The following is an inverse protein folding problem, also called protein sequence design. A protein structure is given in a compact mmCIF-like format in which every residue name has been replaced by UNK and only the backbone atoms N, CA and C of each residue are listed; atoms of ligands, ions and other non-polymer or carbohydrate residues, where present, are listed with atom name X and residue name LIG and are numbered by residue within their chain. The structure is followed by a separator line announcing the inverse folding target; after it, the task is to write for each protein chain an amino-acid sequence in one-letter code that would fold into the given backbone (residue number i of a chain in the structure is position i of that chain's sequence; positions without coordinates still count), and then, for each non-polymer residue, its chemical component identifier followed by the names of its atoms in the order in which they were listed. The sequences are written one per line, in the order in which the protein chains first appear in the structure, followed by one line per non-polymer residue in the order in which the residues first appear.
data_IF_394620992017
#
_entry.id   IF_394620992017
#
_cell.length_a   1.000
_cell.length_b   1.000
_cell.length_c   1.000
_cell.angle_alpha   90.00
_cell.angle_beta   90.00
_cell.angle_gamma   90.00
#
_symmetry.space_group_name_H-M   'P 1'
#
loop_
_entity.id
_entity.type
_entity.pdbx_description
1 polymer ?
#
# COMPACT_ATOMS: atom_id res chain seq x y z
N UNK A 1 17.39 53.29 -42.69
CA UNK A 1 16.80 52.25 -42.40
C UNK A 1 18.03 51.03 -42.60
N UNK A 2 17.82 49.77 -40.64
CA UNK A 2 18.10 48.89 -40.94
C UNK A 2 17.72 48.12 -39.35
N UNK A 3 16.46 47.98 -39.44
CA UNK A 3 16.11 47.23 -38.52
C UNK A 3 17.26 45.77 -38.03
N UNK A 4 17.53 45.59 -37.46
CA UNK A 4 17.99 44.51 -36.87
C UNK A 4 16.67 43.72 -36.43
N UNK A 5 16.57 42.49 -37.23
CA UNK A 5 15.78 41.13 -36.15
C UNK A 5 16.83 40.22 -35.09
N UNK A 6 16.50 40.61 -34.41
CA UNK A 6 16.45 39.53 -33.49
C UNK A 6 15.50 38.26 -33.44
N UNK A 7 16.43 37.25 -34.19
CA UNK A 7 15.96 36.06 -34.32
C UNK A 7 15.55 35.58 -32.69
N UNK A 8 14.17 35.33 -31.74
CA UNK A 8 14.11 34.35 -30.81
C UNK A 8 14.49 33.02 -31.10
N UNK A 9 15.37 32.42 -30.77
CA UNK A 9 15.64 30.99 -30.80
C UNK A 9 15.31 30.84 -29.29
N UNK A 10 13.86 30.32 -29.52
CA UNK A 10 13.21 29.35 -28.48
C UNK A 10 13.66 28.14 -28.30
N UNK A 11 14.17 27.74 -27.16
CA UNK A 11 15.09 26.95 -26.90
C UNK A 11 13.54 25.60 -26.76
N UNK A 12 13.90 25.03 -27.64
CA UNK A 12 12.99 23.58 -27.65
C UNK A 12 13.38 22.44 -26.27
N UNK A 13 13.16 22.51 -25.10
CA UNK A 13 13.00 22.07 -24.17
C UNK A 13 11.63 21.26 -23.72
N UNK A 14 11.99 20.25 -23.37
CA UNK A 14 10.58 19.36 -23.08
C UNK A 14 9.63 18.60 -23.97
N UNK A 15 10.51 17.80 -24.56
CA UNK A 15 9.85 16.69 -25.83
C UNK A 15 10.21 15.33 -25.40
N UNK A 16 10.99 15.14 -24.48
CA UNK A 16 11.76 13.64 -24.00
C UNK A 16 11.52 12.78 -22.86
N UNK A 17 10.49 13.89 -21.94
CA UNK A 17 9.89 13.87 -20.49
C UNK A 17 8.77 13.49 -20.38
N UNK A 18 7.83 12.75 -21.56
CA UNK A 18 6.06 12.23 -21.27
C UNK A 18 6.29 11.39 -22.50
N UNK A 19 5.31 11.06 -22.14
CA UNK A 19 4.86 9.98 -23.01
C UNK A 19 3.40 9.85 -23.59
N UNK A 20 3.30 9.99 -24.89
CA UNK A 20 1.89 10.50 -25.72
C UNK A 20 1.17 9.03 -25.53
N UNK A 21 -0.65 9.62 -25.29
CA UNK A 21 -1.16 8.83 -25.54
C UNK A 21 -2.37 8.64 -26.49
N UNK A 22 -1.89 7.82 -27.32
CA UNK A 22 -2.98 8.05 -28.58
C UNK A 22 -4.42 8.08 -28.53
N UNK A 23 -5.27 7.65 -28.19
CA UNK A 23 -6.49 7.91 -27.72
C UNK A 23 -7.38 8.86 -27.06
N UNK A 24 -6.44 9.19 -25.54
CA UNK A 24 -6.85 10.51 -25.22
C UNK A 24 -6.01 11.80 -25.96
N UNK A 25 -5.12 11.69 -26.60
CA UNK A 25 -4.24 12.45 -27.08
C UNK A 25 -3.79 13.41 -26.21
N UNK A 26 -3.59 13.35 -24.83
CA UNK A 26 -2.64 14.12 -24.09
C UNK A 26 -1.10 13.78 -23.98
N UNK A 27 -0.40 14.31 -23.74
CA UNK A 27 0.88 14.14 -22.71
C UNK A 27 0.47 13.32 -21.58
N UNK A 28 1.07 12.11 -21.01
CA UNK A 28 2.03 12.13 -19.66
C UNK A 28 2.84 12.32 -18.95
N UNK A 29 3.20 12.77 -18.21
CA UNK A 29 4.27 13.62 -17.54
C UNK A 29 5.40 12.42 -16.92
N UNK A 30 6.63 12.67 -17.02
CA UNK A 30 7.34 11.33 -16.57
C UNK A 30 6.90 10.82 -15.14
N UNK A 31 6.69 9.52 -14.84
CA UNK A 31 6.48 8.59 -13.77
C UNK A 31 5.05 8.20 -13.64
N UNK A 32 4.06 8.97 -14.69
CA UNK A 32 2.88 8.81 -14.61
C UNK A 32 2.31 7.35 -14.93
N UNK A 33 1.50 7.21 -14.07
CA UNK A 33 1.03 5.24 -14.20
C UNK A 33 -0.45 5.25 -14.72
N UNK A 34 -0.46 4.69 -15.43
CA UNK A 34 -2.00 4.45 -16.09
C UNK A 34 -2.04 2.71 -16.35
N UNK A 35 -3.29 2.21 -15.46
CA UNK A 35 -4.29 0.79 -15.67
C UNK A 35 -4.40 0.36 -16.50
N UNK A 36 -4.36 -0.46 -16.99
CA UNK A 36 -4.34 -1.53 -18.27
C UNK A 36 -5.29 -2.68 -17.95
N UNK A 37 -5.36 -2.97 -16.65
CA UNK A 37 -6.43 -4.24 -16.18
C UNK A 37 -6.31 -3.87 -14.49
N UNK A 38 -7.02 -4.31 -14.01
CA UNK A 38 -7.14 -4.81 -12.52
C UNK A 38 -7.69 -3.40 -11.70
N UNK A 39 -7.43 -3.07 -10.33
CA UNK A 39 -7.38 -2.45 -9.61
C UNK A 39 -5.71 -1.89 -9.17
N UNK A 40 -5.44 -1.12 -8.29
CA UNK A 40 -4.36 -0.47 -8.15
C UNK A 40 -3.92 -0.78 -6.79
N UNK A 41 -2.67 -1.83 -6.75
CA UNK A 41 -1.91 -2.58 -5.16
C UNK A 41 -3.03 -4.02 -5.46
N UNK A 42 -3.37 -4.51 -5.83
CA UNK A 42 -3.84 -6.06 -5.89
C UNK A 42 -3.30 -6.59 -6.95
N UNK A 43 -3.15 -8.19 -6.33
CA UNK A 43 -2.45 -9.32 -7.08
C UNK A 43 -2.67 -9.68 -9.03
N UNK A 44 -1.80 -9.54 -9.83
CA UNK A 44 -2.28 -9.65 -11.16
C UNK A 44 -2.40 -8.09 -11.93
N UNK A 45 -2.95 -6.80 -11.01
CA UNK A 45 -3.18 -6.30 -11.88
C UNK A 45 -2.02 -5.61 -12.62
N UNK A 46 -2.26 -4.69 -13.72
CA UNK A 46 -1.60 -4.72 -15.25
C UNK A 46 -1.55 -3.22 -15.14
N UNK A 47 -0.35 -2.43 -15.02
CA UNK A 47 -0.26 -1.15 -15.21
C UNK A 47 1.17 -0.06 -16.02
N UNK A 48 0.75 0.59 -16.58
CA UNK A 48 2.15 0.74 -17.47
C UNK A 48 3.00 2.14 -16.75
N UNK A 49 4.01 2.44 -16.91
CA UNK A 49 4.82 3.73 -16.01
C UNK A 49 5.52 4.70 -17.37
N UNK A 50 4.82 5.88 -17.62
CA UNK A 50 6.18 6.72 -18.47
C UNK A 50 7.46 6.70 -17.68
N UNK A 51 8.51 6.20 -18.50
CA UNK A 51 9.98 7.02 -18.11
C UNK A 51 10.89 7.36 -19.08
N UNK A 52 11.23 8.65 -19.03
CA UNK A 52 12.02 8.49 -20.36
C UNK A 52 10.95 9.13 -21.73
N UNK A 53 9.89 9.00 -21.73
CA UNK A 53 8.96 9.00 -23.50
C UNK A 53 8.79 7.91 -23.73
N UNK A 54 8.98 6.74 -22.79
CA UNK A 54 8.89 4.89 -22.90
C UNK A 54 7.65 4.50 -21.86
N UNK A 55 6.88 3.81 -22.45
CA UNK A 55 5.94 3.37 -21.02
C UNK A 55 6.56 2.04 -21.02
N UNK A 56 6.67 1.66 -19.39
CA UNK A 56 7.13 0.20 -19.14
C UNK A 56 6.02 -0.35 -18.52
N UNK A 57 5.36 -1.45 -18.69
CA UNK A 57 4.28 -2.11 -18.13
C UNK A 57 4.91 -3.25 -17.17
N UNK A 58 4.63 -3.27 -16.01
CA UNK A 58 4.20 -3.85 -14.43
C UNK A 58 3.13 -4.78 -14.23
N UNK A 59 3.39 -6.14 -13.53
CA UNK A 59 2.23 -6.79 -12.95
C UNK A 59 2.48 -6.54 -11.25
N UNK A 60 2.03 -6.42 -11.01
CA UNK A 60 1.32 -6.15 -9.46
C UNK A 60 1.30 -7.48 -8.75
N UNK A 61 2.19 -7.39 -7.78
CA UNK A 61 2.30 -9.16 -7.28
C UNK A 61 1.24 -8.76 -5.24
N UNK A 62 1.40 -7.94 -5.28
CA UNK A 62 0.45 -7.35 -3.70
C UNK A 62 1.29 -7.03 -2.63
N UNK A 63 2.85 -7.28 -2.95
CA UNK A 63 3.85 -6.87 -1.98
C UNK A 63 3.65 -5.19 -2.10
N UNK A 64 2.90 -4.65 -1.12
CA UNK A 64 3.66 -2.69 -0.89
C UNK A 64 5.21 -2.81 -0.61
N UNK A 65 5.75 -1.01 -0.55
CA UNK A 65 6.78 -0.87 0.12
C UNK A 65 8.07 -1.49 -1.07
N UNK A 66 7.94 -2.49 -1.66
CA UNK A 66 9.07 -2.50 -2.42
C UNK A 66 9.51 -1.77 -3.19
N UNK A 67 10.81 -1.84 -3.64
CA UNK A 67 11.18 -1.08 -4.42
C UNK A 67 10.11 -1.62 -6.09
N UNK A 68 10.47 -0.59 -7.05
CA UNK A 68 9.81 -0.92 -8.67
C UNK A 68 10.34 -1.99 -8.98
N UNK A 69 8.89 -2.68 -9.47
CA UNK A 69 8.45 -4.30 -10.06
C UNK A 69 9.72 -3.71 -10.92
N UNK A 70 10.23 -4.92 -11.98
CA UNK A 70 10.45 -4.97 -13.48
C UNK A 70 9.67 -4.83 -14.60
N UNK A 71 9.95 -4.37 -15.85
CA UNK A 71 9.42 -3.95 -16.93
C UNK A 71 9.29 -5.40 -17.52
N UNK A 72 7.91 -5.72 -17.93
CA UNK A 72 7.35 -6.61 -18.58
C UNK A 72 7.07 -6.08 -20.08
N UNK A 73 6.74 -7.23 -21.37
CA UNK A 73 6.00 -6.90 -22.34
C UNK A 73 4.37 -6.69 -21.79
N UNK A 74 4.11 -5.80 -22.09
CA UNK A 74 2.28 -5.08 -22.25
C UNK A 74 1.58 -6.22 -23.03
N UNK A 75 1.69 -6.77 -23.71
CA UNK A 75 0.87 -7.72 -24.96
C UNK A 75 1.05 -8.53 -24.10
N UNK A 76 1.98 -9.59 -23.88
CA UNK A 76 2.21 -10.69 -23.27
C UNK A 76 1.99 -10.55 -21.84
N UNK A 77 1.32 -9.89 -21.31
CA UNK A 77 0.97 -9.81 -19.92
C UNK A 77 -0.16 -9.88 -20.08
N UNK A 78 -1.01 -8.97 -20.65
CA UNK A 78 -2.44 -9.32 -21.31
C UNK A 78 -2.86 -10.44 -21.81
N UNK A 79 -2.07 -10.78 -22.54
CA UNK A 79 -2.36 -11.92 -23.32
C UNK A 79 -2.42 -13.38 -21.94
N UNK A 80 -1.45 -13.23 -21.11
CA UNK A 80 -1.35 -14.52 -20.03
C UNK A 80 -2.14 -14.12 -19.39
N UNK A 81 -2.78 -13.03 -18.79
CA UNK A 81 -3.94 -12.56 -17.79
C UNK A 81 -5.78 -13.22 -18.71
N UNK A 82 -5.24 -12.57 -19.84
CA UNK A 82 -7.00 -13.52 -20.99
C UNK A 82 -6.99 -14.62 -20.83
N UNK A 83 -6.03 -15.56 -20.61
CA UNK A 83 -6.13 -17.47 -20.76
C UNK A 83 -5.74 -17.78 -18.97
N UNK A 84 -6.38 -17.21 -18.10
CA UNK A 84 -5.98 -17.70 -16.88
C UNK A 84 -7.34 -17.03 -16.17
N UNK A 85 -8.21 -16.49 -16.12
CA UNK A 85 -9.53 -16.02 -15.35
C UNK A 85 -10.54 -16.03 -16.17
N UNK A 86 -11.60 -16.78 -15.76
CA UNK A 86 -12.97 -16.34 -15.75
C UNK A 86 -13.62 -15.36 -15.68
N UNK A 87 -14.37 -15.18 -16.89
CA UNK A 87 -14.73 -13.37 -16.81
C UNK A 87 -16.39 -13.53 -15.93
N UNK A 88 -16.90 -14.44 -15.25
CA UNK A 88 -18.04 -13.89 -14.42
C UNK A 88 -17.61 -13.64 -12.99
N UNK A 89 -15.92 -13.93 -12.78
CA UNK A 89 -15.75 -12.98 -11.08
C UNK A 89 -16.21 -10.93 -11.14
N UNK A 90 -17.55 -10.85 -11.14
CA UNK A 90 -18.30 -9.88 -10.34
C UNK A 90 -17.48 -8.64 -9.51
N UNK A 91 -15.98 -8.27 -9.89
CA UNK A 91 -15.59 -6.89 -9.05
C UNK A 91 -16.70 -6.19 -8.85
N UNK A 92 -17.74 -6.21 -7.78
CA UNK A 92 -18.67 -5.26 -7.78
C UNK A 92 -18.43 -4.38 -6.68
N UNK A 93 -18.41 -3.26 -7.82
CA UNK A 93 -18.32 -1.47 -6.29
C UNK A 93 -18.36 -1.43 -5.27
N UNK A 94 -17.87 -1.43 -4.08
CA UNK A 94 -17.76 -1.32 -2.68
C UNK A 94 -16.57 -0.75 -2.45
N UNK A 95 -16.95 0.19 -0.70
CA UNK A 95 -16.69 1.58 -0.42
C UNK A 95 -15.37 1.61 0.37
N UNK A 96 -14.18 2.00 0.65
CA UNK A 96 -13.23 2.46 -0.18
C UNK A 96 -11.83 2.38 0.26
N UNK A 97 -11.20 1.49 1.25
CA UNK A 97 -9.52 1.71 1.47
C UNK A 97 -9.11 0.13 1.94
N UNK A 98 -9.56 -0.58 2.82
CA UNK A 98 -9.14 -1.71 2.97
C UNK A 98 -9.31 -2.82 2.10
N UNK A 99 -8.44 -4.21 2.11
CA UNK A 99 -8.66 -4.52 0.95
C UNK A 99 -10.12 -5.36 1.26
N UNK A 100 -10.93 -5.55 -0.29
CA UNK A 100 -12.17 -5.92 -0.50
C UNK A 100 -11.95 -7.82 -0.20
N UNK A 101 -12.78 -8.93 0.43
CA UNK A 101 -12.84 -9.87 0.77
C UNK A 101 -12.60 -10.94 -0.36
N UNK A 102 -13.45 -10.79 -1.92
CA UNK A 102 -13.26 -11.33 -2.94
C UNK A 102 -12.28 -11.14 -4.24
N UNK A 103 -11.07 -9.98 -3.93
CA UNK A 103 -9.93 -9.48 -4.31
C UNK A 103 -8.85 -9.64 -3.40
N UNK A 104 -8.72 -9.67 -1.85
CA UNK A 104 -7.82 -10.40 -1.17
C UNK A 104 -8.81 -11.20 -0.07
N UNK A 105 -8.39 -11.85 0.48
CA UNK A 105 -8.57 -13.18 1.68
C UNK A 105 -8.52 -12.35 2.92
N UNK A 106 -9.42 -12.35 3.77
CA UNK A 106 -9.04 -12.31 5.28
C UNK A 106 -8.23 -13.06 5.97
N UNK A 107 -7.44 -13.11 7.32
CA UNK A 107 -7.26 -14.20 8.51
C UNK A 107 -8.62 -14.46 8.74
N UNK A 108 -8.94 -16.03 8.23
CA UNK A 108 -9.98 -16.63 9.11
C UNK A 108 -9.94 -16.51 11.17
N UNK A 109 -11.24 -16.34 11.11
CA UNK A 109 -11.33 -16.15 12.68
C UNK A 109 -10.92 -14.84 13.28
N UNK A 110 -9.99 -14.02 12.55
CA UNK A 110 -9.07 -12.63 12.77
C UNK A 110 -8.01 -13.12 13.23
N UNK A 111 -7.34 -14.16 13.44
CA UNK A 111 -6.01 -14.91 13.68
C UNK A 111 -4.98 -15.15 12.92
N UNK A 112 -4.00 -13.88 12.91
CA UNK A 112 -2.02 -14.00 12.01
C UNK A 112 -2.01 -14.74 13.05
N UNK A 113 -1.66 -16.08 12.22
CA UNK A 113 -0.51 -17.14 12.64
C UNK A 113 0.75 -16.57 11.92
N UNK A 114 2.19 -16.68 12.70
CA UNK A 114 3.34 -16.28 11.96
C UNK A 114 4.51 -17.16 12.58
N UNK A 115 5.87 -17.37 11.88
CA UNK A 115 6.52 -17.92 12.37
C UNK A 115 7.71 -16.91 12.04
N UNK A 116 9.31 -17.13 12.83
CA UNK A 116 10.31 -16.60 12.50
C UNK A 116 10.96 -17.55 11.56
N UNK A 117 11.83 -17.15 10.76
CA UNK A 117 12.85 -17.74 9.37
C UNK A 117 14.08 -17.93 10.40
N UNK A 118 14.42 -19.18 10.29
CA UNK A 118 15.57 -19.63 10.86
C UNK A 118 16.94 -18.82 10.71
N UNK A 119 17.09 -17.62 9.98
CA UNK A 119 18.12 -16.57 10.01
C UNK A 119 17.41 -15.11 10.47
N UNK A 120 16.47 -15.45 10.94
CA UNK A 120 15.91 -13.81 11.45
C UNK A 120 16.56 -13.25 12.68
N UNK A 121 16.94 -12.40 12.71
CA UNK A 121 17.71 -11.44 14.09
C UNK A 121 17.05 -11.72 15.24
N UNK A 122 17.20 -12.33 16.13
CA UNK A 122 16.59 -12.72 17.63
C UNK A 122 16.23 -11.36 18.40
N UNK A 123 16.96 -10.08 17.89
CA UNK A 123 16.28 -8.78 18.62
C UNK A 123 15.26 -8.29 18.08
N UNK A 124 14.20 -9.07 16.94
CA UNK A 124 12.70 -8.58 16.53
C UNK A 124 11.80 -8.72 17.73
N UNK A 125 12.30 -9.45 18.54
CA UNK A 125 11.43 -10.74 19.14
C UNK A 125 10.97 -9.51 20.47
N UNK A 126 11.39 -8.55 20.95
CA UNK A 126 10.56 -7.62 21.69
C UNK A 126 9.46 -6.69 20.76
N UNK A 127 9.78 -6.49 19.59
CA UNK A 127 8.97 -5.56 18.67
C UNK A 127 7.68 -6.64 18.39
N UNK A 128 7.78 -7.77 18.04
CA UNK A 128 6.65 -8.39 17.49
C UNK A 128 5.97 -8.93 19.19
N UNK A 129 6.55 -8.97 20.48
CA UNK A 129 5.79 -8.62 21.58
C UNK A 129 5.20 -7.70 21.84
N UNK A 130 5.47 -6.87 21.41
CA UNK A 130 4.51 -5.27 21.53
C UNK A 130 3.60 -5.24 20.18
N UNK A 131 3.88 -5.74 19.01
CA UNK A 131 2.78 -6.09 18.25
C UNK A 131 1.53 -6.74 18.37
N UNK A 132 1.72 -7.84 19.21
CA UNK A 132 1.20 -8.81 19.23
C UNK A 132 0.13 -8.23 20.17
N UNK A 133 1.34 -7.23 21.36
CA UNK A 133 0.02 -6.73 22.58
C UNK A 133 -0.23 -5.40 22.25
N UNK A 134 -0.26 -4.80 21.19
CA UNK A 134 -1.12 -3.95 20.53
C UNK A 134 -2.44 -4.38 20.19
N UNK A 135 -2.43 -5.43 19.03
CA UNK A 135 -3.09 -5.75 18.00
C UNK A 135 -4.40 -6.80 19.19
N UNK A 136 -3.69 -7.25 19.99
CA UNK A 136 -4.72 -8.19 21.27
C UNK A 136 -5.58 -7.53 22.38
N UNK A 137 -4.75 -6.00 22.78
CA UNK A 137 -5.53 -5.41 23.49
C UNK A 137 -6.57 -4.08 22.90
N UNK A 138 -6.07 -3.50 21.91
CA UNK A 138 -6.85 -2.67 21.04
C UNK A 138 -7.77 -2.99 19.52
N UNK A 139 -7.58 -4.41 19.39
CA UNK A 139 -8.69 -4.81 18.36
C UNK A 139 -9.08 -5.99 18.46
N UNK A 140 -9.98 -6.73 17.59
CA UNK A 140 -10.30 -8.01 17.70
C UNK A 140 -9.58 -9.06 17.15
N UNK A 141 -8.70 -8.64 17.12
CA UNK A 141 -7.29 -9.70 15.38
C UNK A 141 -6.42 -10.32 17.03
N UNK A 142 -6.21 -11.57 16.63
CA UNK A 142 -5.06 -12.06 17.79
C UNK A 142 -4.07 -12.76 16.75
N UNK A 143 -2.86 -12.39 16.97
CA UNK A 143 -1.56 -12.90 16.50
C UNK A 143 -0.49 -13.61 17.06
N UNK A 144 -0.54 -15.20 16.93
CA UNK A 144 -0.39 -16.11 17.41
C UNK A 144 1.18 -16.67 16.65
N UNK A 145 2.01 -17.60 17.39
CA UNK A 145 2.97 -18.34 16.58
C UNK A 145 2.32 -19.59 15.92
N UNK A 146 2.65 -20.43 15.04
CA UNK A 146 2.45 -21.36 14.51
C UNK A 146 2.48 -22.15 15.38
N UNK A 147 3.47 -22.78 16.57
CA UNK A 147 4.02 -23.75 17.46
C UNK A 147 1.96 -23.08 19.10
N UNK A 148 1.81 -22.03 18.63
CA UNK A 148 0.55 -21.57 19.53
C UNK A 148 -1.01 -22.41 19.14
N UNK A 149 -0.83 -22.16 17.40
CA UNK A 149 -2.02 -22.49 16.50
C UNK A 149 -2.16 -24.11 17.13
N UNK A 150 -0.78 -24.65 16.98
CA UNK A 150 -0.48 -26.14 17.04
C UNK A 150 -1.34 -26.42 18.12
N UNK A 151 -1.13 -26.03 19.40
CA UNK A 151 -1.53 -26.60 20.30
C UNK A 151 -2.99 -25.91 20.78
N UNK A 152 -3.66 -25.11 20.01
CA UNK A 152 -5.00 -24.79 20.11
C UNK A 152 -5.64 -26.05 19.52
N UNK A 153 -4.96 -26.77 18.68
CA UNK A 153 -5.88 -27.89 18.13
C UNK A 153 -7.18 -27.52 17.12
N UNK A 154 -7.12 -26.03 16.73
CA UNK A 154 -8.35 -25.71 15.94
C UNK A 154 -8.03 -25.54 14.55
N UNK A 155 -8.70 -26.66 13.33
CA UNK A 155 -8.40 -26.42 12.46
C UNK A 155 -9.28 -25.66 11.52
N UNK A 156 -9.93 -24.67 12.27
CA UNK A 156 -9.93 -23.31 11.58
C UNK A 156 -9.22 -22.19 11.34
N UNK A 157 -8.43 -22.47 12.38
CA UNK A 157 -7.38 -21.33 12.74
C UNK A 157 -6.15 -21.03 11.44
N UNK A 158 -6.12 -20.36 10.59
CA UNK A 158 -4.57 -20.47 9.59
C UNK A 158 -4.34 -21.60 8.91
N UNK A 159 -5.62 -22.31 8.00
CA UNK A 159 -5.64 -23.25 7.19
C UNK A 159 -5.07 -24.46 7.94
N UNK A 160 -5.36 -24.64 9.18
CA UNK A 160 -5.18 -25.77 10.10
C UNK A 160 -3.45 -25.66 10.41
N UNK A 161 -3.34 -24.52 11.05
CA UNK A 161 -1.89 -23.97 10.89
C UNK A 161 -0.37 -24.52 10.11
N UNK A 162 -1.67 -24.33 8.71
CA UNK A 162 -0.43 -24.70 7.84
C UNK A 162 -0.53 -23.29 6.61
N UNK A 163 -1.34 -22.23 7.41
CA UNK A 163 -1.09 -20.78 6.13
C UNK A 163 -0.78 -19.64 7.04
N UNK A 164 0.66 -19.01 6.85
CA UNK A 164 0.95 -18.39 8.29
C UNK A 164 2.20 -17.20 7.51
N UNK A 165 2.08 -16.01 8.49
CA UNK A 165 2.77 -15.31 8.01
C UNK A 165 4.52 -15.82 8.24
N UNK A 166 5.35 -15.37 7.26
CA UNK A 166 7.04 -15.99 7.79
C UNK A 166 7.57 -14.51 7.70
N UNK A 167 7.85 -14.52 8.88
CA UNK A 167 8.60 -12.78 9.40
C UNK A 167 10.33 -13.42 9.06
N UNK A 168 11.13 -12.76 8.17
CA UNK A 168 12.02 -12.72 7.57
C UNK A 168 12.99 -10.86 7.47
N UNK A 169 14.15 -11.35 7.28
CA UNK A 169 15.06 -10.09 7.55
C UNK A 169 16.23 -9.98 5.81
N UNK A 170 15.61 -11.03 5.05
CA UNK A 170 16.44 -11.43 3.73
C UNK A 170 16.54 -10.11 2.70
N UNK A 171 15.95 -9.37 2.92
CA UNK A 171 15.76 -8.27 1.90
C UNK A 171 16.06 -6.85 2.69
N UNK A 172 16.90 -5.65 1.80
CA UNK A 172 16.44 -4.23 2.96
C UNK A 172 15.26 -3.37 3.44
N UNK A 173 14.77 -3.28 3.98
CA UNK A 173 13.58 -2.25 3.81
C UNK A 173 12.55 -3.45 4.64
N UNK A 174 11.14 -2.71 4.62
CA UNK A 174 10.03 -3.18 5.19
C UNK A 174 9.11 -3.38 3.99
N UNK A 175 8.29 -4.75 4.06
CA UNK A 175 7.53 -4.71 3.26
C UNK A 175 6.49 -5.77 3.90
N UNK A 176 5.36 -5.94 3.66
CA UNK A 176 4.37 -7.81 2.90
C UNK A 176 3.17 -7.49 2.44
N UNK A 177 2.84 -8.40 2.22
CA UNK A 177 1.66 -8.80 1.18
C UNK A 177 0.57 -8.22 2.04
N UNK A 178 -0.82 -7.73 1.48
CA UNK A 178 -1.82 -6.78 2.08
C UNK A 178 -2.87 -8.02 1.74
N UNK A 179 -3.26 -8.59 3.40
CA UNK A 179 -4.63 -9.15 3.73
C UNK A 179 -3.92 -11.12 3.63
N UNK A 180 -4.46 -12.08 3.90
CA UNK A 180 -4.52 -13.38 3.75
C UNK A 180 -4.49 -13.83 2.52
N UNK A 181 -3.12 -14.67 2.22
CA UNK A 181 -2.94 -15.25 0.54
C UNK A 181 -2.94 -16.90 0.85
N UNK A 182 -3.92 -17.43 2.08
CA UNK A 182 -4.41 -18.68 1.82
C UNK A 182 -3.06 -19.78 2.02
N UNK A 183 -2.17 -19.82 1.91
CA UNK A 183 -0.49 -20.30 1.50
C UNK A 183 0.24 -20.45 2.60
N UNK A 184 1.50 -21.39 2.89
CA UNK A 184 2.73 -21.33 3.49
C UNK A 184 3.44 -20.01 3.53
N UNK A 185 4.16 -19.80 4.31
CA UNK A 185 5.39 -18.50 4.05
C UNK A 185 4.94 -17.50 3.22
N UNK A 186 3.88 -16.85 3.54
CA UNK A 186 3.00 -15.40 3.36
C UNK A 186 4.49 -14.29 4.17
N UNK A 187 5.58 -13.91 3.07
CA UNK A 187 6.36 -13.21 3.85
C UNK A 187 5.79 -11.62 4.21
N UNK A 188 6.33 -11.48 5.26
CA UNK A 188 6.66 -10.06 6.09
C UNK A 188 8.10 -9.83 6.38
N UNK A 189 8.57 -8.87 5.51
CA UNK A 189 10.06 -8.89 5.10
C UNK A 189 10.28 -7.77 6.50
N UNK A 190 11.08 -8.13 7.19
CA UNK A 190 11.63 -6.51 8.30
C UNK A 190 12.65 -6.76 8.48
N UNK A 191 13.73 -5.95 7.88
CA UNK A 191 15.10 -5.56 8.25
C UNK A 191 15.35 -5.27 8.92
N UNK A 192 16.47 -5.31 10.09
CA UNK A 192 16.77 -4.80 11.44
C UNK A 192 16.74 -3.06 10.94
N UNK A 193 16.76 -2.64 10.16
CA UNK A 193 16.65 -1.24 10.08
C UNK A 193 15.06 -0.70 10.48
N UNK A 194 14.52 -1.79 9.77
CA UNK A 194 12.91 -1.55 10.81
C UNK A 194 12.40 -1.28 11.84
N UNK A 195 13.63 -2.08 12.64
CA UNK A 195 13.35 -2.51 14.26
C UNK A 195 14.45 -1.62 15.27
N UNK A 196 14.93 -2.11 14.79
CA UNK A 196 16.63 -1.96 15.12
C UNK A 196 16.50 -0.37 15.90
N UNK A 197 16.54 0.16 17.09
CA UNK A 197 16.23 1.48 17.31
C UNK A 197 15.36 2.77 16.77
N UNK A 198 14.52 1.92 16.61
CA UNK A 198 13.02 2.46 16.12
C UNK A 198 11.66 2.03 16.85
N UNK A 199 10.64 2.79 17.02
CA UNK A 199 9.62 2.45 17.66
C UNK A 199 8.76 1.16 16.77
N UNK A 200 7.93 0.43 17.82
CA UNK A 200 6.88 -0.87 17.20
C UNK A 200 6.32 -0.54 16.66
N UNK A 201 6.04 0.83 16.02
CA UNK A 201 5.13 0.92 15.08
C UNK A 201 5.18 0.93 13.64
N UNK A 202 6.97 0.04 13.53
CA UNK A 202 7.30 -0.05 12.10
C UNK A 202 7.07 -1.56 11.95
N UNK A 203 6.96 -2.29 13.08
CA UNK A 203 6.81 -4.12 12.89
C UNK A 203 4.69 -3.75 12.95
N UNK A 204 4.28 -2.95 13.27
CA UNK A 204 2.63 -2.41 13.43
C UNK A 204 2.56 -2.82 12.48
N UNK A 205 2.87 -1.71 11.45
CA UNK A 205 2.67 -1.29 10.44
C UNK A 205 2.54 -2.51 9.01
N UNK A 206 3.51 -3.80 9.03
CA UNK A 206 3.82 -4.41 8.24
C UNK A 206 2.76 -5.65 8.82
N UNK A 207 2.75 -5.80 9.45
CA UNK A 207 0.99 -6.59 10.50
C UNK A 207 -0.39 -5.99 10.07
N UNK A 208 0.11 -4.42 9.98
CA UNK A 208 -1.18 -3.73 9.48
C UNK A 208 -1.73 -4.18 7.86
N UNK A 209 -0.86 -4.19 7.21
CA UNK A 209 -0.86 -4.55 5.67
C UNK A 209 -1.26 -6.16 5.50
N UNK A 210 -0.69 -7.28 6.56
CA UNK A 210 -0.87 -8.49 6.67
C UNK A 210 -2.51 -9.25 6.64
N UNK A 211 -2.82 -7.46 7.83
CA UNK A 211 -4.13 -7.79 8.57
C UNK A 211 -5.71 -7.58 7.35
N UNK A 212 -4.84 -6.65 6.39
CA UNK A 212 -5.64 -6.24 5.14
C UNK A 212 -5.72 -4.79 5.14
N UNK A 213 -4.96 -3.85 5.77
CA UNK A 213 -4.55 -2.32 5.68
C UNK A 213 -4.10 -2.15 4.98
N UNK A 214 -4.51 -0.86 3.78
CA UNK A 214 -3.76 -0.53 2.37
C UNK A 214 -3.12 1.04 3.03
N UNK A 215 -1.65 1.61 2.99
CA UNK A 215 -1.12 3.08 3.44
C UNK A 215 -2.88 3.77 3.12
N UNK A 216 -2.76 4.79 4.07
CA UNK A 216 -3.53 5.67 4.78
C UNK A 216 -3.12 6.95 3.54
N UNK A 217 -1.82 7.09 3.33
CA UNK A 217 -1.89 8.36 2.21
C UNK A 217 -2.02 7.72 0.25
N UNK A 218 -2.68 6.73 0.37
CA UNK A 218 -3.87 6.08 -1.09
C UNK A 218 -5.60 6.84 -0.72
N UNK A 219 -6.04 7.06 0.75
CA UNK A 219 -6.95 7.81 0.88
C UNK A 219 -7.70 8.22 -0.63
N UNK A 220 -8.75 7.89 -0.93
CA UNK A 220 -9.16 8.69 -1.88
C UNK A 220 -9.59 10.29 -1.57
N UNK A 221 -9.80 10.29 -0.33
CA UNK A 221 -9.98 11.72 0.26
C UNK A 221 -9.06 12.42 1.21
N UNK A 222 -7.82 12.19 0.95
CA UNK A 222 -6.59 12.67 1.72
C UNK A 222 -6.77 14.18 1.05
N UNK A 223 -5.90 14.42 2.32
CA UNK A 223 -5.77 15.89 2.93
C UNK A 223 -4.24 16.47 2.36
N UNK A 224 -3.77 15.72 1.17
CA UNK A 224 -2.16 15.91 1.27
C UNK A 224 -1.44 15.54 -0.09
N UNK A 225 -0.50 16.38 -0.71
CA UNK A 225 0.02 16.19 -1.95
C UNK A 225 1.26 15.68 -2.04
N UNK A 226 2.02 14.80 -3.17
CA UNK A 226 2.78 13.82 -3.52
C UNK A 226 3.57 14.60 -4.18
N UNK A 227 5.00 14.41 -3.46
CA UNK A 227 6.33 15.34 -3.98
C UNK A 227 6.87 14.23 -4.92
N UNK A 228 6.82 14.57 -6.10
CA UNK A 228 7.62 13.15 -7.24
C UNK A 228 9.24 13.05 -6.86
N UNK A 229 9.60 14.23 -6.70
CA UNK A 229 10.95 13.90 -6.56
C UNK A 229 11.58 13.91 -4.96
N UNK A 230 10.45 13.42 -4.35
CA UNK A 230 10.68 12.77 -2.67
C UNK A 230 10.26 11.32 -2.69
N UNK A 231 9.89 11.13 -3.69
CA UNK A 231 9.30 9.60 -3.38
C UNK A 231 10.51 8.62 -3.11
N UNK A 232 10.48 7.92 -2.25
CA UNK A 232 11.32 6.48 -1.96
C UNK A 232 10.63 5.13 -2.29
N UNK A 233 9.43 4.91 -2.47
CA UNK A 233 9.01 3.84 -3.05
C UNK A 233 8.22 4.19 -4.22
N UNK A 234 8.09 2.91 -4.99
CA UNK A 234 7.28 2.82 -6.05
C UNK A 234 6.43 3.96 -6.23
N UNK A 235 6.33 4.78 -7.35
CA UNK A 235 5.05 5.39 -7.51
C UNK A 235 3.64 4.48 -7.30
N UNK A 236 3.46 3.45 -7.59
CA UNK A 236 1.99 2.83 -7.64
C UNK A 236 1.70 2.57 -6.00
N UNK A 237 2.70 2.95 -5.34
CA UNK A 237 2.08 3.16 -3.51
C UNK A 237 1.63 4.01 -3.13
N UNK A 238 1.41 4.91 -4.11
CA UNK A 238 0.80 6.81 -3.94
C UNK A 238 -0.24 6.63 -5.02
N UNK A 239 -1.18 5.96 -5.92
CA UNK A 239 -2.39 5.89 -6.57
C UNK A 239 -3.19 5.32 -5.34
N UNK A 240 -4.20 6.57 -5.49
CA UNK A 240 -5.54 6.57 -4.87
C UNK A 240 -5.97 4.89 -4.87
N UNK A 241 -6.39 4.24 -4.03
CA UNK A 241 -6.92 3.30 -4.09
C UNK A 241 -8.85 3.30 -3.66
N UNK A 242 -9.74 3.32 -5.07
CA UNK A 242 -10.96 3.17 -5.01
C UNK A 242 -12.23 2.63 -4.89
N UNK A 243 -12.05 1.22 -4.75
CA UNK A 243 -12.54 0.28 -4.56
C UNK A 243 -12.63 -1.21 -3.26
N UNK A 244 -12.15 -0.05 -2.45
CA UNK A 244 -11.53 -0.93 -1.05
C UNK A 244 -12.50 -0.75 0.09
N UNK A 245 -12.75 -1.03 1.75
CA UNK A 245 -13.13 -0.15 2.47
C UNK A 245 -12.85 0.78 3.21
N UNK A 246 -14.06 2.35 4.01
CA UNK A 246 -13.71 3.11 4.20
C UNK A 246 -13.92 3.83 5.50
N UNK A 247 -13.15 3.98 6.17
CA UNK A 247 -13.24 4.81 7.29
C UNK A 247 -12.88 6.16 7.04
N UNK A 248 -12.82 7.41 8.05
CA UNK A 248 -12.60 8.58 7.76
C UNK A 248 -10.87 8.99 7.65
N UNK A 249 -10.51 9.86 6.70
CA UNK A 249 -9.06 10.03 6.68
C UNK A 249 -8.37 10.10 7.27
N UNK A 250 -7.77 9.98 8.13
CA UNK A 250 -6.77 9.86 9.43
C UNK A 250 -5.00 10.09 9.01
N UNK A 251 -4.64 11.36 9.09
CA UNK A 251 -3.44 11.94 8.89
C UNK A 251 -2.40 11.44 9.98
N UNK A 252 -2.73 10.72 11.43
CA UNK A 252 -2.24 10.62 12.35
C UNK A 252 -2.23 8.64 12.03
N UNK A 253 -2.71 8.04 11.18
CA UNK A 253 -2.69 6.80 10.80
C UNK A 253 -1.34 6.08 10.65
N UNK A 254 -0.55 4.76 11.44
CA UNK A 254 0.26 4.28 11.37
C UNK A 254 1.01 3.87 10.00
N UNK A 255 -0.42 3.83 9.26
CA UNK A 255 -0.35 3.55 7.61
C UNK A 255 -0.33 4.81 6.84
N UNK A 256 -0.17 5.98 7.60
CA UNK A 256 0.36 7.01 6.92
C UNK A 256 2.08 6.87 6.81
N UNK A 257 1.41 7.52 5.28
CA UNK A 257 3.59 7.82 5.06
C UNK A 257 3.92 9.26 5.74
N UNK A 258 5.03 9.91 6.06
CA UNK A 258 5.76 10.78 6.66
C UNK A 258 5.98 11.62 5.26
N UNK A 259 6.66 12.86 5.46
CA UNK A 259 7.41 13.94 4.43
C UNK A 259 8.67 12.78 4.32
N UNK A 260 9.58 12.40 5.02
CA UNK A 260 10.62 11.63 4.30
C UNK A 260 10.01 10.47 3.25
N UNK A 261 8.77 10.39 2.96
CA UNK A 261 8.43 9.75 1.60
C UNK A 261 7.95 10.20 0.90
N UNK A 262 7.83 11.07 0.79
CA UNK A 262 7.59 12.20 -0.35
C UNK A 262 5.61 12.75 0.13
N UNK A 263 5.38 12.77 0.77
CA UNK A 263 3.93 13.65 1.39
C UNK A 263 3.75 14.28 2.05
N UNK A 264 3.31 15.50 1.59
CA UNK A 264 3.13 16.21 2.82
C UNK A 264 1.83 17.05 2.77
N UNK A 265 1.28 18.34 3.56
CA UNK A 265 0.16 18.72 3.66
C UNK A 265 0.51 20.16 2.95
N UNK A 266 -0.48 20.58 1.80
CA UNK A 266 -0.88 21.59 1.03
C UNK A 266 -0.20 22.92 1.96
N UNK A 267 0.14 24.10 1.72
CA UNK A 267 0.47 25.45 1.85
C UNK A 267 -0.84 25.95 1.63
N UNK A 268 -1.17 26.10 0.49
CA UNK A 268 -2.53 26.12 0.12
C UNK A 268 -3.36 25.47 -0.47
N UNK A 269 -4.97 25.30 0.41
CA UNK A 269 -5.73 24.46 0.22
C UNK A 269 -6.94 24.74 -1.41
N UNK A 270 -6.88 25.71 -1.54
CA UNK A 270 -7.36 26.42 -2.63
C UNK A 270 -6.84 26.06 -3.92
N UNK A 271 -6.05 25.40 -4.15
CA UNK A 271 -4.90 25.12 -5.41
C UNK A 271 -5.23 23.71 -5.92
N UNK A 272 -5.76 23.34 -6.68
CA UNK A 272 -5.83 21.99 -7.37
C UNK A 272 -4.68 21.36 -7.59
N UNK A 273 -4.03 20.80 -6.81
CA UNK A 273 -2.97 19.78 -6.95
C UNK A 273 -2.83 18.48 -7.76
N UNK A 274 -2.12 18.26 -8.69
CA UNK A 274 -1.85 16.73 -9.48
C UNK A 274 -1.82 15.79 -8.66
N UNK A 275 -2.62 14.69 -8.79
CA UNK A 275 -2.53 13.41 -8.11
C UNK A 275 -1.15 12.70 -9.25
N UNK A 276 -0.78 11.54 -8.73
CA UNK A 276 0.47 10.68 -9.21
C UNK A 276 0.32 10.27 -10.46
N UNK A 277 -0.78 10.15 -10.93
CA UNK A 277 -1.51 9.14 -11.62
C UNK A 277 -2.12 10.54 -12.78
N UNK A 278 -2.51 11.08 -12.55
CA UNK A 278 -3.12 12.61 -13.32
C UNK A 278 -2.65 13.50 -14.32
N UNK A 279 -2.77 14.22 -15.46
CA UNK A 279 -2.09 14.71 -16.14
C UNK A 279 -2.47 15.97 -16.64
N UNK A 280 -1.28 17.11 -15.67
CA UNK A 280 -1.95 18.47 -15.90
C UNK A 280 -2.45 19.31 -16.75
N UNK A 281 -1.67 18.25 -18.35
CA UNK A 281 -2.43 18.97 -19.82
C UNK A 281 -4.08 18.72 -19.90
N UNK A 282 -4.50 17.50 -19.17
CA UNK A 282 -5.74 16.72 -19.30
C UNK A 282 -6.70 17.58 -18.28
N UNK A 283 -6.27 17.94 -16.90
CA UNK A 283 -7.29 18.54 -15.60
C UNK A 283 -6.67 20.24 -15.15
N UNK A 284 -5.42 20.62 -16.02
CA UNK A 284 -5.11 21.78 -15.29
C UNK A 284 -4.54 22.06 -13.85
N UNK A 285 -4.44 20.85 -13.66
CA UNK A 285 -3.77 20.62 -11.78
C UNK A 285 -2.79 21.21 -12.22
N UNK A 286 -2.33 21.60 -10.83
CA UNK A 286 -0.97 22.21 -10.41
C UNK A 286 0.10 20.77 -9.91
N UNK A 287 1.52 20.55 -10.43
CA UNK A 287 2.14 19.70 -10.24
C UNK A 287 3.43 20.23 -8.62
N UNK A 288 3.05 19.28 -8.13
CA UNK A 288 3.46 19.40 -6.45
C UNK A 288 4.65 19.49 -6.63
N UNK A 289 5.00 20.16 -5.75
CA UNK A 289 6.65 20.59 -5.78
C UNK A 289 7.22 20.44 -3.92
N UNK A 290 8.30 20.51 -3.78
CA UNK A 290 8.99 20.37 -1.95
C UNK A 290 8.69 22.07 -1.86
N UNK A 291 8.26 23.47 -2.48
CA UNK A 291 8.10 24.71 -1.75
C UNK A 291 6.47 25.04 -1.74
N UNK A 292 5.66 23.52 -2.40
CA UNK A 292 4.23 23.69 -1.79
C UNK A 292 4.31 22.85 -0.47
N UNK A 293 4.87 22.57 0.21
CA UNK A 293 4.70 21.86 1.42
C UNK A 293 4.99 23.01 2.55
N UNK A 294 3.70 22.94 3.96
CA UNK A 294 3.79 22.94 5.15
C UNK A 294 4.50 21.80 5.60
N UNK A 295 5.88 21.97 6.21
CA UNK A 295 6.80 21.33 6.84
C UNK A 295 5.94 20.99 8.32
N UNK A 296 5.44 22.41 8.77
CA UNK A 296 4.84 22.38 10.37
C UNK A 296 3.39 21.89 10.34
N UNK A 297 2.37 21.50 9.68
CA UNK A 297 1.44 20.86 9.64
C UNK A 297 1.64 19.66 9.21
N UNK A 298 2.93 18.85 7.97
CA UNK A 298 3.26 17.65 7.69
C UNK A 298 4.06 16.63 9.48
N UNK A 299 4.49 17.77 10.24
CA UNK A 299 4.61 16.65 11.31
C UNK A 299 3.99 15.60 12.24
N UNK A 300 2.30 15.51 11.35
CA UNK A 300 1.29 14.60 12.08
C UNK A 300 1.47 13.32 11.41
N UNK A 301 1.90 13.48 10.01
CA UNK A 301 2.24 12.30 9.36
C UNK A 301 3.27 11.75 9.28
N UNK A 302 3.16 10.23 8.99
CA UNK A 302 4.41 9.33 9.25
C UNK A 302 4.36 8.69 10.75
N UNK A 303 3.59 9.31 11.80
CA UNK A 303 4.00 8.60 12.94
C UNK A 303 4.06 6.75 12.78
N UNK A 304 5.01 6.62 14.41
CA UNK A 304 4.96 5.07 14.33
C UNK A 304 4.99 4.65 16.04
N UNK A 305 3.98 5.65 16.59
CA UNK A 305 4.21 5.45 18.07
C UNK A 305 3.00 4.11 18.47
N UNK A 306 1.90 4.06 17.49
CA UNK A 306 0.65 3.07 17.99
C UNK A 306 -0.11 2.95 16.90
N UNK A 307 -0.96 1.95 16.54
CA UNK A 307 -2.30 2.17 16.03
C UNK A 307 -3.11 3.50 16.76
N UNK A 308 -3.41 4.57 15.76
CA UNK A 308 -4.60 5.25 15.79
C UNK A 308 -5.79 4.92 16.51
N UNK A 309 -6.62 5.55 16.66
CA UNK A 309 -8.14 5.09 16.92
C UNK A 309 -8.77 4.75 15.36
N UNK A 310 -8.07 5.28 14.70
CA UNK A 310 -8.94 5.19 12.99
C UNK A 310 -8.49 3.85 12.69
N UNK A 311 -7.38 3.42 12.65
CA UNK A 311 -6.32 2.59 12.46
C UNK A 311 -7.41 0.99 13.28
N UNK A 312 -8.21 1.51 14.68
CA UNK A 312 -8.78 0.61 15.12
C UNK A 312 -9.96 0.16 14.70
N UNK A 313 -10.66 1.48 14.15
CA UNK A 313 -12.19 1.78 13.91
C UNK A 313 -12.13 0.64 12.51
N UNK A 314 -11.02 0.76 11.81
CA UNK A 314 -11.01 0.21 10.50
C UNK A 314 -10.78 -1.28 10.80
N UNK A 315 -9.93 -1.94 11.72
CA UNK A 315 -9.54 -3.33 11.72
C UNK A 315 -11.24 -3.61 12.13
N UNK A 316 -11.69 -2.95 13.17
CA UNK A 316 -13.20 -3.68 13.62
C UNK A 316 -14.24 -3.91 12.65
N UNK A 317 -14.01 -2.71 12.03
CA UNK A 317 -15.32 -2.72 10.45
C UNK A 317 -14.48 -3.59 9.34
N UNK A 318 -13.81 -4.19 9.42
CA UNK A 318 -12.81 -5.18 8.40
C UNK A 318 -13.34 -6.74 8.89
N UNK A 319 -13.00 -6.57 10.13
CA UNK A 319 -13.08 -8.47 11.02
C UNK A 319 -14.98 -8.58 11.43
N UNK A 320 -15.57 -7.28 11.35
CA UNK A 320 -16.96 -7.03 11.89
C UNK A 320 -18.14 -8.42 11.58
N UNK A 321 -18.21 -8.72 10.12
CA UNK A 321 -18.34 -10.05 9.27
C UNK A 321 -18.29 -11.07 10.01
N UNK A 322 -16.82 -11.73 10.89
CA UNK A 322 -16.03 -12.46 11.33
C UNK A 322 -16.64 -13.02 12.55
N UNK A 323 -16.53 -11.87 13.35
CA UNK A 323 -17.38 -11.56 15.02
C UNK A 323 -18.46 -12.45 14.91
N UNK A 324 -19.32 -11.90 14.05
CA UNK A 324 -20.54 -13.08 14.37
C UNK A 324 -20.61 -14.24 14.40
N UNK A 325 -19.67 -15.02 13.95
CA UNK A 325 -20.02 -16.36 13.60
C UNK A 325 -19.24 -17.01 14.64
N UNK A 326 -18.00 -15.86 15.17
CA UNK A 326 -17.78 -16.69 16.29
C UNK A 326 -17.83 -16.48 17.67
N UNK A 327 -18.94 -15.19 17.70
CA UNK A 327 -19.43 -15.47 19.23
C UNK A 327 -20.79 -16.02 19.54
N UNK A 328 -21.32 -17.21 18.55
CA UNK A 328 -21.85 -18.42 18.67
C UNK A 328 -20.99 -19.49 19.54
N UNK A 329 -20.14 -19.54 19.77
CA UNK A 329 -19.07 -20.64 20.06
C UNK A 329 -17.37 -20.86 21.01
N UNK A 330 -17.28 -19.17 21.25
CA UNK A 330 -15.83 -18.74 21.76
C UNK A 330 -15.72 -18.15 23.11
N UNK A 331 -16.04 -18.82 24.11
CA UNK A 331 -15.56 -18.04 25.28
C UNK A 331 -13.85 -18.37 25.74
N UNK A 332 -13.17 -18.40 24.82
CA UNK A 332 -11.35 -18.37 25.64
C UNK A 332 -10.97 -18.27 26.59
N UNK A 333 -11.14 -18.35 26.99
CA UNK A 333 -10.50 -17.60 28.47
C UNK A 333 -8.89 -18.20 28.43
N UNK A 334 -8.09 -16.96 28.18
CA UNK A 334 -6.56 -17.23 28.39
C UNK A 334 -6.10 -17.01 30.14
N UNK A 335 -5.87 -18.06 31.01
CA UNK A 335 -5.12 -17.59 32.38
C UNK A 335 -3.65 -17.85 31.96
#
# INVERSE_FOLDING_TARGET
MKLTWLACLATVGAAYDSCYHEEEKVHYRHGAIEYLRGHPGYKGAIYRVCQDGVYHCKVSDQILDQPSLPSVDCDQALAEYDIMHDPDVDMGRRLGLMVNPPAAELWPAGVVCYALSDKADPAIKPYLEATVTEYRTKTPIRVITVEQCLALRMPTLCGNCKNFALVEDSKPGCFAFVGYEGKPNQVINLHPDCYLNQPPGHVQHEFGHAIGLFHEHAHPKRKIIIVEEALKASRNNYVKKTDTKLTAYDMGSVMHYGASGGVCVPTDLTVQFCDIDESSEKTGCVVPTLDDCDDKASLVLGQRDGLSPTDVESIEVLYKAISIFGAMGMDIHFG
#
